data_IF_672075944234
#
_entry.id   IF_672075944234
#
_cell.length_a   1.000
_cell.length_b   1.000
_cell.length_c   1.000
_cell.angle_alpha   90.00
_cell.angle_beta   90.00
_cell.angle_gamma   90.00
#
_symmetry.space_group_name_H-M   'P 1'
#
loop_
_entity.id
_entity.type
_entity.pdbx_description
1 polymer ?
#
# COMPACT_ATOMS: atom_id res chain seq x y z
N UNK A 1 1.38 -18.20 8.79
CA UNK A 1 1.11 -17.12 8.15
C UNK A 1 1.21 -16.07 10.31
N UNK A 2 0.60 -16.38 10.90
CA UNK A 2 1.30 -15.66 12.27
C UNK A 2 2.59 -15.67 12.69
N UNK A 3 3.38 -16.75 12.74
CA UNK A 3 4.64 -16.64 12.52
C UNK A 3 5.05 -15.53 11.43
N UNK A 4 4.76 -15.81 10.30
CA UNK A 4 5.54 -14.85 9.52
C UNK A 4 5.68 -13.02 9.94
N UNK A 5 4.08 -12.86 9.99
CA UNK A 5 3.82 -11.71 10.86
C UNK A 5 4.87 -11.18 11.81
N UNK A 6 4.77 -11.86 12.84
CA UNK A 6 6.07 -11.77 14.41
C UNK A 6 6.77 -11.93 13.71
N UNK A 7 7.81 -12.76 12.46
CA UNK A 7 9.36 -12.93 12.37
C UNK A 7 9.32 -11.47 11.76
N UNK A 8 8.61 -10.79 10.40
CA UNK A 8 8.60 -9.46 10.20
C UNK A 8 8.81 -8.43 11.11
N UNK A 9 7.80 -8.07 11.59
CA UNK A 9 7.49 -7.42 12.97
C UNK A 9 9.03 -7.36 13.47
N UNK A 10 9.57 -8.32 14.32
CA UNK A 10 10.53 -8.36 14.78
C UNK A 10 11.82 -7.78 14.30
N UNK A 11 11.95 -8.47 12.73
CA UNK A 11 13.20 -7.75 11.90
C UNK A 11 12.86 -6.23 11.66
N UNK A 12 11.71 -5.87 11.79
CA UNK A 12 11.72 -4.28 11.10
C UNK A 12 12.11 -3.70 12.78
N UNK A 13 11.48 -4.12 13.99
CA UNK A 13 12.07 -3.86 15.11
C UNK A 13 13.28 -3.73 15.14
N UNK A 14 14.29 -4.55 14.89
CA UNK A 14 15.78 -4.68 14.83
C UNK A 14 16.92 -3.73 13.81
N UNK A 15 15.55 -3.30 12.49
CA UNK A 15 16.36 -2.71 12.09
C UNK A 15 16.11 -0.79 12.59
N UNK A 16 14.67 -1.01 13.36
CA UNK A 16 14.64 0.53 14.00
C UNK A 16 15.82 0.80 15.32
N UNK A 17 16.60 -0.27 15.79
CA UNK A 17 17.30 -0.07 16.99
C UNK A 17 18.51 0.00 16.20
N UNK A 18 19.07 0.42 15.15
CA UNK A 18 20.09 0.40 13.95
C UNK A 18 20.10 1.68 13.36
N UNK A 19 21.64 2.81 12.88
CA UNK A 19 21.26 3.81 12.08
C UNK A 19 20.80 3.29 10.53
N UNK A 20 20.65 3.75 10.28
CA UNK A 20 19.77 3.80 8.56
C UNK A 20 20.99 3.08 7.51
N UNK A 21 22.24 3.65 7.76
CA UNK A 21 23.33 2.94 6.92
C UNK A 21 23.89 1.37 7.41
N UNK A 22 23.44 1.30 8.61
CA UNK A 22 24.08 -0.29 9.32
C UNK A 22 22.53 -1.30 8.92
N UNK A 23 21.67 -0.54 7.90
CA UNK A 23 20.14 -1.38 7.72
C UNK A 23 20.71 -2.80 6.72
N UNK A 24 20.30 -4.00 7.20
CA UNK A 24 20.93 -4.70 6.18
C UNK A 24 19.92 -5.86 6.45
N UNK A 25 19.51 -6.76 4.97
CA UNK A 25 18.41 -8.06 5.06
C UNK A 25 19.29 -9.05 5.54
N UNK A 26 18.12 -9.38 6.86
CA UNK A 26 18.38 -10.54 7.63
C UNK A 26 18.43 -11.38 6.73
N UNK A 27 19.66 -12.68 6.51
CA UNK A 27 19.58 -13.88 5.85
C UNK A 27 18.87 -14.89 6.22
N UNK A 28 18.39 -15.05 7.33
CA UNK A 28 17.49 -16.50 7.72
C UNK A 28 15.80 -15.90 7.71
N UNK A 29 15.67 -14.69 7.28
CA UNK A 29 14.86 -13.90 7.19
C UNK A 29 14.31 -14.14 5.76
N UNK A 30 15.12 -13.79 4.94
CA UNK A 30 15.60 -13.58 3.40
C UNK A 30 15.07 -15.37 2.84
N UNK A 31 15.83 -16.38 3.35
CA UNK A 31 15.62 -17.92 3.42
C UNK A 31 14.24 -17.96 3.59
N UNK A 32 13.75 -17.33 4.83
CA UNK A 32 12.35 -18.15 5.57
C UNK A 32 11.24 -17.75 4.20
N UNK A 33 11.72 -16.32 3.79
CA UNK A 33 10.80 -15.75 2.61
C UNK A 33 10.87 -16.68 1.50
N UNK A 34 12.30 -16.81 1.02
CA UNK A 34 12.18 -17.77 -0.57
C UNK A 34 11.93 -19.26 -0.13
N UNK A 35 12.07 -19.64 1.03
CA UNK A 35 11.19 -21.08 1.46
C UNK A 35 10.18 -21.35 1.16
N UNK A 36 9.24 -20.10 1.86
CA UNK A 36 7.57 -20.53 1.78
C UNK A 36 7.26 -19.60 0.25
N UNK A 37 8.21 -19.02 -0.59
CA UNK A 37 7.85 -18.50 -1.93
C UNK A 37 7.76 -19.50 -2.88
N UNK A 38 8.78 -20.62 -2.84
CA UNK A 38 9.12 -21.70 -3.33
C UNK A 38 8.13 -22.86 -3.21
N UNK A 39 7.83 -22.85 -2.21
CA UNK A 39 7.15 -24.48 -1.65
C UNK A 39 5.72 -24.40 -2.44
N UNK A 40 5.19 -25.30 -3.37
CA UNK A 40 4.69 -25.72 -4.43
C UNK A 40 3.41 -26.48 -3.78
N UNK A 41 3.64 -27.07 -2.46
CA UNK A 41 2.52 -27.63 -1.92
C UNK A 41 1.65 -26.21 -0.92
N UNK A 42 2.22 -25.40 -0.83
CA UNK A 42 1.19 -24.51 0.38
C UNK A 42 0.36 -24.11 -0.61
N UNK A 43 -1.17 -23.36 -0.13
CA UNK A 43 -1.97 -22.63 -0.93
C UNK A 43 -1.98 -21.12 -1.11
N UNK A 44 -2.23 -21.22 -2.61
CA UNK A 44 -1.42 -19.84 -2.45
C UNK A 44 -1.78 -18.54 -1.92
N UNK A 45 -3.47 -18.58 -1.21
CA UNK A 45 -3.50 -17.60 -0.77
C UNK A 45 -2.94 -17.52 1.02
N UNK A 46 -2.93 -18.84 1.39
CA UNK A 46 -1.97 -18.41 3.05
C UNK A 46 -0.37 -18.48 2.33
N UNK A 47 0.17 -18.36 1.16
CA UNK A 47 1.61 -18.30 0.60
C UNK A 47 1.34 -16.39 0.70
N UNK A 48 0.40 -16.16 0.07
CA UNK A 48 0.16 -14.58 -0.43
C UNK A 48 -0.04 -13.62 1.01
N UNK A 49 -0.83 -14.66 2.20
CA UNK A 49 -0.69 -13.90 3.46
C UNK A 49 0.65 -14.22 4.07
N UNK A 50 1.19 -15.09 4.34
CA UNK A 50 2.25 -15.30 5.02
C UNK A 50 3.54 -14.09 4.69
N UNK A 51 3.76 -13.92 3.10
CA UNK A 51 4.42 -13.47 2.24
C UNK A 51 4.31 -11.84 2.24
N UNK A 52 3.10 -11.67 3.08
CA UNK A 52 2.62 -10.16 3.29
C UNK A 52 3.52 -9.61 4.33
N UNK A 53 4.44 -8.39 4.27
CA UNK A 53 4.93 -8.05 5.67
C UNK A 53 4.01 -6.81 6.49
N UNK A 54 3.76 -7.15 7.37
CA UNK A 54 2.84 -6.61 8.79
C UNK A 54 2.71 -4.96 8.25
N UNK A 55 1.53 -4.45 8.54
CA UNK A 55 1.07 -3.29 8.19
C UNK A 55 2.11 -2.20 8.82
N UNK A 56 2.15 -0.87 8.69
CA UNK A 56 2.68 0.29 9.48
C UNK A 56 1.70 0.39 10.58
N UNK A 57 0.71 0.63 10.33
CA UNK A 57 0.05 0.27 11.96
C UNK A 57 -0.09 -0.65 12.42
N UNK A 58 0.56 -1.76 12.37
CA UNK A 58 0.16 -3.06 13.49
C UNK A 58 1.82 -3.06 13.56
N UNK A 59 2.69 -2.54 13.15
CA UNK A 59 4.59 -2.11 13.33
C UNK A 59 4.16 -1.48 15.15
N UNK A 60 3.52 -0.08 14.27
CA UNK A 60 3.46 0.69 15.28
C UNK A 60 2.41 0.26 16.81
N UNK A 61 1.41 -0.18 16.64
CA UNK A 61 0.78 -0.98 17.97
C UNK A 61 1.22 -1.74 18.41
N UNK A 62 2.78 -2.66 18.30
CA UNK A 62 4.04 -3.16 18.95
C UNK A 62 4.38 -2.64 19.72
N UNK A 63 4.61 -1.72 19.10
CA UNK A 63 6.27 -1.01 19.40
C UNK A 63 5.44 -0.18 20.79
N UNK A 64 4.12 0.57 20.81
CA UNK A 64 3.00 0.87 22.04
C UNK A 64 3.15 2.48 22.52
N UNK A 65 4.57 2.75 22.10
CA UNK A 65 5.14 4.17 22.88
C UNK A 65 5.88 5.12 22.02
N UNK A 66 6.54 5.83 22.15
CA UNK A 66 7.49 7.08 21.46
C UNK A 66 7.53 6.67 19.58
N UNK A 67 6.62 6.45 18.88
CA UNK A 67 6.38 5.76 17.73
C UNK A 67 6.83 6.83 16.63
N UNK A 68 7.94 6.48 15.81
CA UNK A 68 8.28 7.26 14.52
C UNK A 68 7.84 6.53 13.39
N UNK A 69 6.59 7.21 12.81
CA UNK A 69 5.61 6.45 11.65
C UNK A 69 6.93 6.43 10.56
N UNK A 70 7.46 7.61 10.25
CA UNK A 70 8.58 7.80 8.96
C UNK A 70 9.64 6.72 9.14
N UNK A 71 9.95 6.28 10.50
CA UNK A 71 11.20 4.98 10.46
C UNK A 71 10.73 3.76 10.17
N UNK A 72 9.29 3.53 10.53
CA UNK A 72 8.80 2.32 10.69
C UNK A 72 8.70 2.11 8.84
N UNK A 73 7.83 2.97 8.27
CA UNK A 73 8.11 3.48 6.91
C UNK A 73 8.95 2.76 6.04
N UNK A 74 9.94 3.78 6.25
CA UNK A 74 11.45 3.29 5.91
C UNK A 74 12.23 2.34 5.82
N UNK A 75 11.94 1.71 7.47
CA UNK A 75 12.08 0.20 7.47
C UNK A 75 11.99 -0.66 6.94
N UNK A 76 10.67 -0.51 6.29
CA UNK A 76 9.60 -1.84 5.91
C UNK A 76 9.41 -1.69 4.09
N UNK A 77 9.91 -0.11 3.89
CA UNK A 77 10.13 -0.05 2.81
C UNK A 77 11.62 -0.61 2.08
N UNK A 78 12.35 -0.34 3.18
CA UNK A 78 14.01 -0.88 2.88
C UNK A 78 13.65 -2.94 2.65
N UNK A 79 12.93 -3.44 3.47
CA UNK A 79 12.53 -4.94 3.26
C UNK A 79 11.78 -5.23 2.46
N UNK A 80 11.26 -4.55 1.74
CA UNK A 80 10.43 -4.65 0.86
C UNK A 80 11.82 -4.64 -0.79
N UNK A 81 12.10 -3.73 -0.78
CA UNK A 81 13.02 -3.69 -1.84
C UNK A 81 14.16 -4.24 -1.89
N UNK A 82 14.68 -4.66 -0.84
CA UNK A 82 15.82 -5.63 -0.76
C UNK A 82 15.23 -7.55 -0.61
N UNK A 83 13.87 -7.58 -0.43
CA UNK A 83 13.57 -8.60 -0.66
C UNK A 83 13.48 -8.90 -2.05
N UNK A 84 12.67 -7.61 -3.01
CA UNK A 84 12.27 -7.88 -4.30
C UNK A 84 13.81 -8.02 -4.88
N UNK A 85 14.94 -7.94 -4.40
CA UNK A 85 16.77 -7.67 -5.00
C UNK A 85 17.12 -9.24 -4.81
N UNK A 86 17.02 -9.36 -3.66
CA UNK A 86 17.28 -10.86 -3.41
C UNK A 86 17.10 -12.01 -3.94
N UNK A 87 15.14 -11.52 -4.32
CA UNK A 87 14.71 -12.61 -5.09
C UNK A 87 14.08 -12.31 -6.10
N UNK A 88 14.44 -11.46 -7.11
CA UNK A 88 13.92 -11.23 -7.92
C UNK A 88 13.42 -12.66 -8.80
N UNK A 89 14.31 -13.17 -9.23
CA UNK A 89 14.46 -14.86 -10.24
C UNK A 89 12.97 -15.39 -9.87
N UNK A 90 13.25 -16.33 -8.35
CA UNK A 90 11.79 -16.29 -7.71
C UNK A 90 10.53 -15.49 -7.64
N UNK A 91 10.75 -14.20 -7.49
CA UNK A 91 9.05 -13.53 -7.55
C UNK A 91 8.95 -13.42 -8.89
N UNK A 92 9.47 -13.56 -10.08
CA UNK A 92 9.08 -13.62 -11.21
C UNK A 92 8.54 -14.63 -11.84
N UNK A 93 9.40 -16.21 -11.10
CA UNK A 93 8.86 -17.26 -11.61
C UNK A 93 7.34 -17.44 -10.57
N UNK A 94 7.22 -17.13 -9.69
CA UNK A 94 5.68 -17.52 -9.20
C UNK A 94 5.00 -16.17 -9.81
N UNK A 95 5.51 -14.89 -9.91
CA UNK A 95 4.14 -14.29 -10.81
C UNK A 95 3.87 -14.89 -11.90
N UNK A 96 4.88 -15.06 -12.93
CA UNK A 96 4.38 -15.97 -14.02
C UNK A 96 3.62 -17.87 -13.99
N UNK A 97 3.67 -18.12 -12.96
CA UNK A 97 3.41 -19.06 -12.66
C UNK A 97 1.57 -19.55 -12.11
N UNK A 98 1.37 -17.77 -11.76
CA UNK A 98 -0.26 -17.68 -10.96
C UNK A 98 -0.62 -16.83 -12.15
N UNK A 99 -0.08 -16.02 -12.93
CA UNK A 99 -1.04 -15.56 -14.01
C UNK A 99 -1.82 -16.00 -14.87
N UNK A 100 -3.18 -15.63 -14.54
CA UNK A 100 -3.74 -15.86 -14.98
C UNK A 100 -4.18 -15.66 -17.16
N UNK A 101 -4.33 -16.81 -17.22
CA UNK A 101 -4.19 -17.22 -19.14
C UNK A 101 -5.49 -17.59 -19.94
N UNK A 102 -6.50 -17.65 -18.63
CA UNK A 102 -7.60 -18.24 -19.47
C UNK A 102 -8.98 -17.20 -19.20
N UNK A 103 -10.16 -17.79 -18.75
CA UNK A 103 -11.60 -17.05 -18.70
C UNK A 103 -11.65 -16.93 -17.29
N UNK A 104 -11.79 -15.84 -16.88
CA UNK A 104 -12.32 -15.60 -15.54
C UNK A 104 -12.77 -16.56 -14.43
N UNK A 105 -12.21 -16.84 -13.45
CA UNK A 105 -12.83 -17.81 -12.47
C UNK A 105 -13.07 -17.33 -10.97
N UNK A 106 -14.01 -17.72 -10.50
CA UNK A 106 -14.82 -17.30 -9.02
C UNK A 106 -14.60 -18.67 -8.25
N UNK A 107 -13.58 -18.76 -7.93
CA UNK A 107 -12.70 -19.74 -6.97
C UNK A 107 -12.10 -19.58 -5.89
N UNK A 108 -11.93 -20.13 -4.79
CA UNK A 108 -11.01 -19.77 -3.63
C UNK A 108 -9.60 -19.79 -4.11
N UNK A 109 -9.41 -20.62 -4.27
CA UNK A 109 -8.00 -21.22 -4.89
C UNK A 109 -7.67 -20.02 -6.19
N UNK A 110 -8.58 -19.69 -7.27
CA UNK A 110 -7.83 -18.62 -8.18
C UNK A 110 -8.20 -17.47 -7.58
N UNK A 111 -8.89 -16.71 -6.68
CA UNK A 111 -8.44 -15.87 -5.81
C UNK A 111 -7.23 -15.92 -5.07
N UNK A 112 -6.79 -17.06 -4.34
CA UNK A 112 -5.58 -16.82 -3.90
C UNK A 112 -4.26 -16.93 -4.48
N UNK A 113 -4.82 -17.52 -6.04
CA UNK A 113 -3.60 -17.25 -7.15
C UNK A 113 -3.13 -15.72 -7.53
N UNK A 114 -4.68 -15.59 -7.30
CA UNK A 114 -4.38 -13.48 -7.86
C UNK A 114 -3.96 -12.83 -6.65
N UNK A 115 -3.78 -13.44 -5.46
CA UNK A 115 -3.50 -12.61 -4.43
C UNK A 115 -1.82 -12.49 -4.54
N UNK A 116 -1.53 -13.77 -4.94
CA UNK A 116 -0.04 -14.11 -4.78
C UNK A 116 0.46 -13.83 -6.20
N UNK A 117 0.08 -13.70 -7.38
CA UNK A 117 0.55 -12.71 -8.61
C UNK A 117 0.42 -11.66 -8.24
N UNK A 118 0.05 -10.91 -7.44
CA UNK A 118 -0.31 -9.39 -7.28
C UNK A 118 0.76 -9.13 -6.00
N UNK A 119 0.65 -10.05 -5.12
CA UNK A 119 1.69 -9.53 -4.15
C UNK A 119 3.61 -10.02 -4.77
N UNK A 120 3.53 -10.57 -5.51
CA UNK A 120 5.33 -10.61 -6.53
C UNK A 120 5.08 -9.54 -7.07
N UNK A 121 3.96 -9.12 -7.88
CA UNK A 121 4.04 -7.78 -9.00
C UNK A 121 4.43 -6.67 -7.57
N UNK A 122 3.69 -6.81 -6.84
CA UNK A 122 3.82 -5.34 -6.02
C UNK A 122 5.18 -5.22 -5.15
N UNK A 123 6.34 -6.54 -4.86
CA UNK A 123 7.44 -6.97 -4.90
C UNK A 123 8.39 -6.34 -5.85
N UNK A 124 8.02 -6.77 -7.03
CA UNK A 124 8.91 -7.27 -8.42
C UNK A 124 8.89 -5.56 -8.37
N UNK A 125 8.16 -4.78 -8.65
CA UNK A 125 7.90 -2.61 -8.64
C UNK A 125 9.21 -2.16 -8.02
N UNK A 126 8.95 -2.73 -6.90
CA UNK A 126 10.32 -2.53 -5.55
C UNK A 126 11.76 -2.63 -6.26
N UNK A 127 12.09 -3.26 -6.91
CA UNK A 127 13.51 -3.86 -7.98
C UNK A 127 13.54 -2.31 -8.95
N UNK A 128 12.67 -1.63 -8.93
CA UNK A 128 12.99 -0.22 -9.93
C UNK A 128 13.11 -0.59 -11.36
N UNK A 129 13.34 -2.03 -11.38
CA UNK A 129 13.78 -2.47 -12.74
C UNK A 129 12.34 -2.35 -14.18
N UNK A 130 13.15 -1.52 -14.85
CA UNK A 130 12.38 -1.21 -16.17
C UNK A 130 11.19 -2.76 -16.58
N UNK A 131 11.56 -4.11 -16.76
CA UNK A 131 11.01 -5.19 -16.60
C UNK A 131 9.70 -5.40 -15.89
N UNK A 132 9.87 -4.98 -14.42
CA UNK A 132 9.00 -4.48 -13.58
C UNK A 132 7.64 -3.96 -14.10
N UNK A 133 7.77 -2.76 -13.98
CA UNK A 133 6.80 -1.91 -14.70
C UNK A 133 6.21 -2.10 -15.98
N UNK A 134 6.74 -2.49 -16.81
CA UNK A 134 6.20 -3.19 -18.03
C UNK A 134 5.45 -4.13 -17.77
N UNK A 135 5.72 -5.05 -16.83
CA UNK A 135 4.95 -6.40 -16.45
C UNK A 135 3.61 -6.01 -15.53
N UNK A 136 3.52 -4.58 -14.86
CA UNK A 136 2.87 -4.17 -14.55
C UNK A 136 1.49 -3.82 -15.68
N UNK A 137 2.18 -3.14 -16.29
CA UNK A 137 1.56 -2.43 -17.47
C UNK A 137 0.31 -3.45 -18.06
N UNK A 138 1.61 -4.28 -18.61
CA UNK A 138 0.89 -5.46 -19.49
C UNK A 138 -0.70 -5.96 -18.61
N UNK A 139 -0.27 -6.31 -17.29
CA UNK A 139 -1.15 -6.57 -16.34
C UNK A 139 -2.22 -5.81 -15.97
N UNK A 140 -2.02 -5.15 -16.06
CA UNK A 140 -3.38 -3.77 -16.59
C UNK A 140 -4.22 -4.05 -17.68
N UNK A 141 -3.39 -3.59 -18.64
CA UNK A 141 -3.77 -3.64 -20.02
C UNK A 141 -4.72 -5.08 -20.76
N UNK A 142 -4.02 -6.43 -20.30
CA UNK A 142 -4.81 -7.53 -20.17
C UNK A 142 -5.76 -7.89 -19.40
N UNK A 143 -6.01 -7.40 -18.49
CA UNK A 143 -6.24 -7.72 -17.13
C UNK A 143 -8.30 -8.09 -17.32
N UNK A 144 -8.46 -9.26 -17.16
CA UNK A 144 -10.06 -9.57 -17.55
C UNK A 144 -10.81 -9.03 -16.36
N UNK A 145 -10.07 -9.06 -14.80
CA UNK A 145 -10.70 -9.01 -13.49
C UNK A 145 -10.46 -7.99 -12.74
N UNK A 146 -10.99 -7.03 -12.02
CA UNK A 146 -10.67 -5.99 -11.11
C UNK A 146 -9.82 -6.04 -10.35
N UNK A 147 -9.54 -7.56 -9.89
CA UNK A 147 -8.46 -7.90 -8.63
C UNK A 147 -7.20 -7.52 -9.17
N UNK A 148 -6.85 -8.52 -10.94
CA UNK A 148 -5.62 -8.17 -11.35
C UNK A 148 -5.37 -6.75 -11.63
N UNK A 149 -6.25 -5.68 -12.27
CA UNK A 149 -6.23 -4.65 -12.76
C UNK A 149 -5.80 -3.85 -11.56
N UNK A 150 -6.73 -3.69 -10.63
CA UNK A 150 -6.40 -2.66 -9.42
C UNK A 150 -4.88 -3.17 -8.19
N UNK A 151 -4.55 -4.71 -8.67
CA UNK A 151 -3.52 -4.99 -8.12
C UNK A 151 -2.28 -4.04 -8.97
N UNK A 152 -2.31 -3.87 -10.55
CA UNK A 152 -1.22 -4.01 -11.22
C UNK A 152 -1.38 -1.86 -11.37
N UNK A 153 -2.19 -1.55 -10.75
CA UNK A 153 -2.48 0.05 -10.82
C UNK A 153 -1.91 0.29 -9.63
N UNK A 154 -2.13 -0.66 -8.74
CA UNK A 154 -1.49 -0.39 -7.14
C UNK A 154 0.35 -0.77 -6.91
N UNK A 155 0.23 -1.45 -7.61
CA UNK A 155 1.68 -1.40 -7.94
C UNK A 155 2.37 -0.42 -8.90
N UNK A 156 1.99 0.33 -9.37
CA UNK A 156 2.80 1.26 -10.80
C UNK A 156 2.27 2.56 -9.78
N UNK A 157 1.51 3.02 -8.55
CA UNK A 157 1.42 3.66 -8.05
C UNK A 157 2.17 4.42 -7.02
N UNK A 158 3.04 3.17 -6.47
CA UNK A 158 4.11 3.25 -5.43
C UNK A 158 5.53 3.48 -5.87
N UNK A 159 5.45 3.96 -7.86
CA UNK A 159 6.57 4.63 -8.18
C UNK A 159 6.58 5.44 -8.53
N UNK A 160 7.34 6.44 -8.34
CA UNK A 160 7.38 8.07 -9.21
C UNK A 160 7.57 7.63 -10.78
N UNK A 161 6.81 7.72 -11.90
CA UNK A 161 7.49 7.34 -12.87
C UNK A 161 6.21 7.75 -14.09
N UNK A 162 6.35 7.87 -15.18
CA UNK A 162 5.52 8.40 -16.56
C UNK A 162 4.33 7.21 -16.40
N UNK A 163 4.76 5.77 -16.29
CA UNK A 163 3.95 4.34 -16.11
C UNK A 163 2.58 4.82 -15.37
N UNK A 164 3.26 4.96 -14.12
CA UNK A 164 1.86 5.53 -13.22
C UNK A 164 1.35 6.36 -13.38
N UNK A 165 0.88 7.76 -13.99
CA UNK A 165 0.81 9.11 -14.74
C UNK A 165 -0.23 8.10 -16.05
N UNK A 166 0.03 7.55 -16.72
CA UNK A 166 -0.82 6.84 -17.47
C UNK A 166 -1.94 6.45 -17.30
N UNK A 167 -1.35 5.14 -16.22
CA UNK A 167 -2.03 4.15 -15.68
C UNK A 167 -2.97 4.66 -14.84
N UNK A 168 -2.75 6.13 -13.99
CA UNK A 168 -3.87 6.41 -12.93
C UNK A 168 -5.06 7.07 -13.91
N UNK A 169 -4.22 7.81 -15.43
CA UNK A 169 -5.17 8.56 -16.21
C UNK A 169 -6.19 7.37 -17.16
N UNK A 170 -5.61 6.66 -17.50
CA UNK A 170 -6.38 5.34 -18.52
C UNK A 170 -7.20 4.76 -17.42
N UNK A 171 -6.92 4.83 -16.63
CA UNK A 171 -8.30 3.70 -15.41
C UNK A 171 -8.94 4.31 -15.54
N UNK A 172 -8.88 5.51 -15.16
CA UNK A 172 -9.62 6.74 -14.71
C UNK A 172 -11.04 6.55 -15.75
N UNK A 173 -10.41 7.37 -17.20
CA UNK A 173 -10.75 7.20 -18.04
C UNK A 173 -11.96 6.16 -18.50
N UNK A 174 -11.26 4.91 -18.17
CA UNK A 174 -12.25 3.63 -18.44
C UNK A 174 -13.40 3.09 -17.31
N UNK A 175 -13.06 3.87 -16.66
CA UNK A 175 -14.08 3.53 -15.17
C UNK A 175 -14.71 4.74 -14.38
N UNK A 176 -14.60 5.96 -15.33
CA UNK A 176 -15.12 6.87 -14.66
C UNK A 176 -16.73 6.55 -14.70
N UNK A 177 -17.50 5.99 -15.36
CA UNK A 177 -19.13 5.49 -14.61
C UNK A 177 -18.82 4.86 -13.48
N UNK A 178 -18.31 3.85 -13.35
CA UNK A 178 -18.60 3.45 -12.25
C UNK A 178 -17.91 4.16 -10.87
N UNK A 179 -18.77 4.44 -10.16
CA UNK A 179 -18.77 5.45 -8.85
C UNK A 179 -17.57 4.40 -7.72
N UNK A 180 -18.12 3.37 -7.86
CA UNK A 180 -17.25 2.64 -6.60
C UNK A 180 -15.59 2.44 -6.98
N UNK A 181 -15.34 1.98 -8.44
CA UNK A 181 -14.44 2.00 -8.81
C UNK A 181 -13.72 3.07 -9.11
N UNK A 182 -13.93 4.02 -9.56
CA UNK A 182 -14.15 5.59 -8.83
C UNK A 182 -12.97 6.14 -7.46
N UNK A 183 -14.00 5.63 -6.86
CA UNK A 183 -13.85 5.73 -4.97
C UNK A 183 -12.28 4.79 -4.58
N UNK A 184 -12.03 3.52 -5.36
CA UNK A 184 -10.67 2.71 -4.84
C UNK A 184 -9.90 3.25 -5.69
N UNK A 185 -10.11 3.90 -6.98
CA UNK A 185 -8.79 4.83 -7.72
C UNK A 185 -8.58 6.06 -6.94
N UNK A 186 -9.48 6.72 -6.33
CA UNK A 186 -9.00 8.21 -5.17
C UNK A 186 -8.29 7.86 -4.23
N UNK A 187 -8.89 6.56 -3.30
CA UNK A 187 -8.33 6.17 -2.48
C UNK A 187 -6.90 5.64 -2.58
N UNK A 188 -6.77 4.74 -3.46
CA UNK A 188 -5.30 4.81 -4.33
C UNK A 188 -4.44 5.26 -4.24
N UNK A 189 -4.49 6.36 -4.95
CA UNK A 189 -3.80 7.88 -5.01
C UNK A 189 -3.43 8.56 -3.95
N UNK A 190 -4.53 8.41 -2.61
CA UNK A 190 -4.46 8.69 -1.18
C UNK A 190 -3.10 8.19 -0.54
N UNK A 191 -3.03 6.81 -0.42
CA UNK A 191 -2.60 5.92 -0.21
C UNK A 191 -0.69 5.33 -0.90
N UNK A 192 -0.26 6.50 -1.57
CA UNK A 192 0.83 5.99 -2.37
C UNK A 192 1.64 6.92 -1.58
N UNK A 193 3.02 6.18 -1.23
CA UNK A 193 4.10 6.37 -0.89
C UNK A 193 4.87 7.39 -1.57
N UNK A 194 4.84 7.54 -2.82
CA UNK A 194 5.44 8.79 -3.87
C UNK A 194 5.51 10.07 -3.02
N UNK A 195 6.59 10.61 -2.89
CA UNK A 195 6.93 12.27 -2.32
C UNK A 195 5.75 12.83 -2.93
N UNK A 196 4.77 13.93 -2.31
CA UNK A 196 4.31 14.63 -2.31
C UNK A 196 2.89 14.41 -2.38
N UNK A 197 2.44 12.96 -1.86
CA UNK A 197 1.25 12.44 -2.11
C UNK A 197 -0.30 13.55 -1.66
N UNK A 198 0.20 14.33 -0.35
CA UNK A 198 -0.58 15.07 0.05
C UNK A 198 -0.88 16.14 -0.79
N UNK A 199 -0.27 16.95 -1.25
CA UNK A 199 -0.40 17.79 -2.57
C UNK A 199 -0.82 16.65 -3.77
N UNK A 200 -1.22 15.69 -4.36
CA UNK A 200 -1.94 14.89 -4.91
C UNK A 200 -2.98 14.85 -4.52
N UNK A 201 -3.38 14.44 -3.09
CA UNK A 201 -4.38 14.53 -2.42
C UNK A 201 -5.84 16.21 -2.42
N UNK A 202 -4.28 17.07 -2.15
CA UNK A 202 -5.39 18.95 -2.88
C UNK A 202 -6.04 18.31 -4.28
N UNK A 203 -5.27 17.94 -5.13
CA UNK A 203 -5.06 18.15 -6.05
C UNK A 203 -6.77 17.40 -6.50
N UNK A 204 -6.83 16.18 -6.55
CA UNK A 204 -7.88 15.13 -6.23
C UNK A 204 -9.28 15.65 -5.69
N UNK A 205 -9.48 16.31 -4.62
CA UNK A 205 -10.12 17.17 -3.96
C UNK A 205 -10.82 18.48 -4.99
N UNK A 206 -10.08 18.88 -5.94
CA UNK A 206 -10.54 19.53 -6.96
C UNK A 206 -11.02 18.82 -8.27
N UNK A 207 -11.23 17.63 -8.65
CA UNK A 207 -11.41 16.84 -9.24
C UNK A 207 -12.57 16.13 -9.37
N UNK A 208 -12.96 16.39 -11.03
CA UNK A 208 -14.42 16.22 -11.23
C UNK A 208 -15.12 14.46 -10.29
N UNK A 209 -14.16 13.82 -10.04
CA UNK A 209 -14.42 12.68 -9.47
C UNK A 209 -14.52 12.86 -8.02
N UNK A 210 -14.36 13.95 -7.60
CA UNK A 210 -14.47 14.09 -5.76
C UNK A 210 -15.52 14.74 -5.76
N UNK A 211 -16.36 14.83 -4.65
CA UNK A 211 -17.23 16.21 -4.13
C UNK A 211 -17.58 15.83 -2.33
N UNK A 212 -17.20 16.67 -1.77
CA UNK A 212 -16.96 16.96 -0.11
C UNK A 212 -18.38 16.70 0.30
N UNK A 213 -19.53 16.43 -0.23
CA UNK A 213 -20.92 16.16 0.15
C UNK A 213 -21.27 14.45 0.58
N UNK A 214 -20.17 14.09 -0.45
CA UNK A 214 -20.38 12.40 -0.94
C UNK A 214 -19.91 11.65 0.32
N UNK A 215 -20.29 11.09 1.47
CA UNK A 215 -19.10 10.62 2.59
C UNK A 215 -18.57 9.84 1.88
N UNK A 216 -18.95 8.99 0.73
CA UNK A 216 -18.05 7.77 0.12
C UNK A 216 -17.07 8.71 -0.38
N UNK A 217 -16.97 9.09 -1.07
CA UNK A 217 -15.60 10.33 -1.86
C UNK A 217 -14.92 10.74 -0.71
N UNK A 218 -15.87 11.08 0.42
CA UNK A 218 -14.70 11.85 1.67
C UNK A 218 -13.96 10.61 2.17
N UNK A 219 -14.89 9.76 2.05
CA UNK A 219 -13.94 8.60 2.80
C UNK A 219 -12.74 8.03 2.32
N UNK A 220 -13.21 7.70 0.88
CA UNK A 220 -12.01 7.37 -0.09
C UNK A 220 -11.12 7.99 -0.38
N UNK A 221 -11.08 9.56 -0.43
CA UNK A 221 -9.80 10.07 -0.43
C UNK A 221 -9.25 10.77 0.45
N UNK A 222 -9.90 11.67 1.60
CA UNK A 222 -9.37 11.97 2.47
C UNK A 222 -9.02 10.84 4.26
N UNK A 223 -10.27 9.85 3.69
CA UNK A 223 -10.18 8.94 4.93
C UNK A 223 -8.79 7.95 4.50
N UNK A 224 -8.89 7.80 3.36
CA UNK A 224 -7.62 6.84 2.48
C UNK A 224 -6.24 7.61 3.15
N UNK A 225 -5.94 8.91 3.27
CA UNK A 225 -4.60 9.63 2.97
C UNK A 225 -4.41 9.78 4.35
N UNK A 226 -5.34 9.69 5.65
CA UNK A 226 -5.40 9.81 6.93
C UNK A 226 -5.06 8.94 7.66
N UNK A 227 -5.56 7.65 7.41
CA UNK A 227 -6.01 6.36 7.85
C UNK A 227 -4.49 5.33 7.06
N UNK A 228 -4.47 5.42 5.66
CA UNK A 228 -3.69 4.33 4.94
C UNK A 228 -2.37 4.82 4.90
N UNK A 229 -1.82 5.95 5.12
CA UNK A 229 -0.57 6.59 5.00
C UNK A 229 -0.03 7.26 5.89
N UNK A 230 0.26 6.97 6.59
CA UNK A 230 0.67 6.97 7.94
C UNK A 230 2.02 7.67 8.57
N UNK A 231 3.29 7.43 7.37
CA UNK A 231 4.23 7.97 7.33
C UNK A 231 3.96 9.60 6.25
N UNK A 232 3.29 9.84 5.73
CA UNK A 232 2.77 11.53 4.64
C UNK A 232 1.83 12.19 6.31
N UNK A 233 0.79 10.93 6.47
CA UNK A 233 0.27 11.48 7.55
C UNK A 233 0.64 12.67 8.49
N UNK A 234 1.54 11.60 9.49
CA UNK A 234 2.51 12.20 10.48
C UNK A 234 3.73 12.65 10.33
N UNK A 235 3.73 13.53 9.07
CA UNK A 235 4.85 14.08 7.83
C UNK A 235 5.19 15.00 9.15
N UNK A 236 6.35 15.26 9.43
CA UNK A 236 7.45 15.90 10.66
C UNK A 236 6.84 17.36 10.85
N UNK A 237 6.30 17.89 9.30
CA UNK A 237 5.87 19.52 9.33
C UNK A 237 4.51 19.62 9.74
N UNK A 238 3.84 18.68 10.71
CA UNK A 238 2.76 18.47 10.64
C UNK A 238 1.61 18.65 9.78
N UNK A 239 1.64 19.00 8.23
CA UNK A 239 1.18 18.95 6.69
C UNK A 239 -0.09 18.13 7.09
N UNK A 240 -0.19 17.11 7.35
CA UNK A 240 -0.88 16.26 7.70
C UNK A 240 -2.18 16.00 8.56
N UNK A 241 -1.91 16.94 9.85
CA UNK A 241 -2.94 17.30 10.53
C UNK A 241 -3.36 18.74 10.21
N UNK A 242 -2.49 19.45 10.08
CA UNK A 242 -3.14 20.58 9.47
C UNK A 242 -4.31 20.30 8.22
N UNK A 243 -3.81 19.25 7.30
CA UNK A 243 -4.85 19.46 6.38
C UNK A 243 -6.37 18.49 7.12
N UNK A 244 -6.04 17.64 7.66
CA UNK A 244 -7.38 17.18 8.45
C UNK A 244 -7.71 17.96 8.88
N UNK A 245 -7.28 18.96 10.09
CA UNK A 245 -8.35 20.08 10.89
C UNK A 245 -8.83 21.06 9.77
N UNK A 246 -8.52 21.43 8.66
CA UNK A 246 -9.35 22.32 7.11
C UNK A 246 -10.22 21.50 7.09
N UNK A 247 -10.33 20.07 6.60
CA UNK A 247 -11.39 19.25 6.36
C UNK A 247 -12.37 18.75 7.19
N UNK A 248 -11.99 18.92 8.89
CA UNK A 248 -12.97 18.86 9.61
C UNK A 248 -13.89 19.84 10.02
N UNK A 249 -13.51 20.76 9.70
CA UNK A 249 -13.80 22.52 9.91
C UNK A 249 -14.94 22.51 8.95
N UNK A 250 -14.61 22.08 7.10
CA UNK A 250 -15.58 21.78 6.40
C UNK A 250 -16.74 21.34 7.12
N UNK A 251 -16.21 19.78 6.96
CA UNK A 251 -17.63 18.80 7.65
C UNK A 251 -18.23 19.27 8.70
N UNK A 252 -17.54 19.36 9.52
CA UNK A 252 -18.42 19.69 10.88
C UNK A 252 -19.14 20.48 10.25
N UNK A 253 -19.40 21.13 9.57
CA UNK A 253 -20.82 21.83 9.09
C UNK A 253 -21.53 21.14 8.10
N UNK A 254 -21.12 20.78 7.26
CA UNK A 254 -21.72 19.67 6.42
C UNK A 254 -22.12 18.81 6.92
N UNK A 255 -21.29 17.66 7.41
CA UNK A 255 -21.74 16.37 8.14
C UNK A 255 -20.99 16.17 9.11
N UNK A 256 -21.20 16.27 10.38
CA UNK A 256 -20.48 16.30 11.46
C UNK A 256 -20.68 14.63 11.86
N UNK A 257 -21.10 13.86 11.54
CA UNK A 257 -21.16 12.11 11.72
C UNK A 257 -19.20 11.67 11.17
N UNK A 258 -19.30 12.09 9.82
CA UNK A 258 -17.85 12.05 8.95
C UNK A 258 -16.58 12.55 9.61
N UNK A 259 -16.85 13.89 9.86
CA UNK A 259 -16.17 15.10 10.46
C UNK A 259 -15.83 13.67 11.80
N UNK A 260 -16.72 13.74 12.75
CA UNK A 260 -16.01 12.79 13.87
C UNK A 260 -15.22 11.47 13.09
N UNK A 261 -15.90 10.59 12.47
CA UNK A 261 -15.06 9.44 12.32
C UNK A 261 -13.22 9.36 11.54
N UNK A 262 -13.45 10.82 10.66
CA UNK A 262 -11.76 11.68 9.86
C UNK A 262 -11.28 11.62 11.13
N UNK A 263 -11.48 12.20 12.26
CA UNK A 263 -10.44 12.78 13.55
C UNK A 263 -10.26 11.40 14.15
N UNK A 264 -10.52 9.98 13.69
CA UNK A 264 -10.30 8.59 14.42
C UNK A 264 -8.80 8.93 14.76
N UNK A 265 -7.63 8.62 13.48
CA UNK A 265 -6.25 8.51 13.58
C UNK A 265 -5.50 9.52 14.37
N UNK A 266 -6.33 11.07 15.02
CA UNK A 266 -5.41 11.58 16.14
C UNK A 266 -5.48 11.06 17.52
N UNK A 267 -6.86 10.02 17.47
CA UNK A 267 -7.49 9.85 19.11
C UNK A 267 -6.25 8.91 19.55
N UNK A 268 -5.08 8.23 18.62
CA UNK A 268 -4.15 7.50 19.20
C UNK A 268 -2.32 8.32 19.34
N UNK A 269 -2.38 9.70 19.67
CA UNK A 269 -1.57 10.73 19.40
C UNK A 269 -0.76 10.27 20.03
N UNK A 270 -0.70 9.44 21.45
CA UNK A 270 0.13 9.08 22.42
C UNK A 270 0.77 8.14 22.19
N UNK A 271 0.59 7.54 21.28
CA UNK A 271 1.63 6.42 20.10
C UNK A 271 2.78 7.01 19.79
N UNK A 272 2.89 8.27 19.61
CA UNK A 272 3.73 8.77 18.86
C UNK A 272 5.01 9.58 19.62
N UNK A 273 5.87 9.99 19.17
CA UNK A 273 7.11 10.70 19.83
C UNK A 273 6.60 12.09 19.89
N UNK A 274 7.30 12.62 21.02
CA UNK A 274 6.95 13.99 21.46
C UNK A 274 6.47 15.24 20.32
N UNK A 275 8.00 15.54 19.63
CA UNK A 275 6.86 16.40 18.66
C UNK A 275 5.77 16.40 17.87
N UNK A 276 5.39 14.94 17.53
CA UNK A 276 4.01 14.45 16.55
C UNK A 276 2.69 14.57 18.01
N UNK A 277 3.10 14.53 19.58
CA UNK A 277 1.77 15.18 20.33
C UNK A 277 1.38 16.32 20.53
#
# INVERSE_FOLDING_TARGET
>A
WEAGQRLGERVIRDLLQQPFDAWALPEHFRDAFRTTLLDTTLDPALKAQTLTLPSEGYIAGQIGHDVDPVAIHLAREFLRRTLAEALTLELEACYGQHRDQGPYEFSAYAMGRRALQNLCLAYLIESGQESARQRAQSQLDEANNMTNAMGALQALNQIDSTERDQALAGFYERWREDVLVVNKWLGLQAMSKVPGSLARVRVLMEHEAFDMRNPNKVRALIGSFCAGNPAQFHAEDGSGYAFLGEQVKVLNELNPQIAARLVQPLSRWRLYDKPRQ
#
